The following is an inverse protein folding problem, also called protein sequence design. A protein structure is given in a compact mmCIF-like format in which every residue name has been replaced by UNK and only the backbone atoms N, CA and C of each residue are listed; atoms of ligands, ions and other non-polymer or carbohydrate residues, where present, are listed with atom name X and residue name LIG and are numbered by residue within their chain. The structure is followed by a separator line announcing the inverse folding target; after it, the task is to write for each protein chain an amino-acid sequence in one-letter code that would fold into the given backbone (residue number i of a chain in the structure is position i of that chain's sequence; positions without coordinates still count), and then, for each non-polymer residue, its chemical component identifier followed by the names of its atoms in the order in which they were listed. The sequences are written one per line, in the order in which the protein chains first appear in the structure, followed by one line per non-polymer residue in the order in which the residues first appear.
data_IF_757185027843
#
_entry.id   IF_757185027843
#
_cell.length_a   1.000
_cell.length_b   1.000
_cell.length_c   1.000
_cell.angle_alpha   90.00
_cell.angle_beta   90.00
_cell.angle_gamma   90.00
#
_symmetry.space_group_name_H-M   'P 1'
#
loop_
_entity.id
_entity.type
_entity.pdbx_description
1 polymer ?
#
# COMPACT_ATOMS: atom_id res chain seq x y z
N UNK A 1 -22.47 9.03 -19.01
CA UNK A 1 -22.60 10.24 -18.94
C UNK A 1 -22.30 10.38 -17.33
N UNK A 2 -20.87 10.41 -16.52
CA UNK A 2 -20.38 9.93 -15.43
C UNK A 2 -20.83 11.29 -14.27
N UNK A 3 -22.36 11.09 -13.87
CA UNK A 3 -22.07 11.63 -12.77
C UNK A 3 -21.45 11.45 -11.45
N UNK A 4 -20.38 12.08 -10.89
CA UNK A 4 -20.07 11.80 -9.76
C UNK A 4 -19.46 10.46 -9.41
N UNK A 5 -18.29 9.77 -9.90
CA UNK A 5 -18.20 8.32 -8.92
C UNK A 5 -17.07 9.22 -7.80
N UNK A 6 -17.85 8.29 -6.56
CA UNK A 6 -17.23 8.57 -5.53
C UNK A 6 -15.69 8.47 -5.34
N UNK A 7 -15.16 9.04 -4.61
CA UNK A 7 -13.28 9.35 -4.68
C UNK A 7 -12.74 8.08 -3.88
N UNK A 8 -12.15 7.42 -4.09
CA UNK A 8 -11.40 6.41 -2.92
C UNK A 8 -10.29 6.45 -3.15
N UNK A 9 -9.91 6.34 -1.73
CA UNK A 9 -8.59 6.82 -1.24
C UNK A 9 -7.88 4.99 -0.40
N UNK A 10 -7.02 4.74 -1.35
CA UNK A 10 -6.89 3.27 -0.12
C UNK A 10 -5.23 3.40 0.19
N UNK A 11 -5.33 2.95 1.46
CA UNK A 11 -3.58 2.98 2.17
C UNK A 11 -3.27 2.16 2.04
N UNK A 12 -1.89 1.57 1.25
CA UNK A 12 -1.42 0.56 1.06
C UNK A 12 -1.66 -0.56 -0.12
N UNK A 13 -0.42 -0.58 -0.72
CA UNK A 13 -0.93 -1.64 -2.27
C UNK A 13 -0.12 -3.26 -1.71
N UNK A 14 -0.46 -3.47 -1.21
CA UNK A 14 -0.52 -4.81 -0.27
C UNK A 14 -1.47 -6.12 -1.20
N UNK A 15 -1.59 -6.28 -0.83
CA UNK A 15 -2.40 -7.50 -1.91
C UNK A 15 -3.69 -7.24 -1.50
N UNK A 16 -4.19 -7.07 -0.31
CA UNK A 16 -5.86 -6.18 0.10
C UNK A 16 -6.20 -4.95 -0.77
N UNK A 17 -4.80 -3.84 -0.43
CA UNK A 17 -4.91 -2.71 -0.99
C UNK A 17 -5.36 -2.91 -3.32
N UNK A 18 -4.57 -3.66 -3.17
CA UNK A 18 -4.14 -4.00 -4.93
C UNK A 18 -5.58 -4.42 -5.32
N UNK A 19 -5.93 -5.36 -4.41
CA UNK A 19 -7.40 -6.21 -4.77
C UNK A 19 -8.09 -5.15 -5.40
N UNK A 20 -8.05 -4.16 -3.62
CA UNK A 20 -9.63 -3.40 -3.49
C UNK A 20 -9.41 -2.51 -4.42
N UNK A 21 -8.31 -1.57 -5.30
CA UNK A 21 -7.92 -0.55 -6.08
C UNK A 21 -8.77 -1.51 -7.62
N UNK A 22 -8.04 -2.28 -7.71
CA UNK A 22 -8.70 -2.91 -8.87
C UNK A 22 -10.22 -3.41 -9.15
N UNK A 23 -10.66 -3.73 -7.94
CA UNK A 23 -12.29 -3.78 -7.93
C UNK A 23 -12.98 -2.63 -8.41
N UNK A 24 -12.44 -1.83 -7.42
CA UNK A 24 -13.04 -0.31 -7.30
C UNK A 24 -13.07 0.38 -8.27
N UNK A 25 -12.02 0.26 -9.56
CA UNK A 25 -11.67 1.11 -10.36
C UNK A 25 -12.97 1.16 -11.41
N UNK A 26 -13.71 -0.01 -11.45
CA UNK A 26 -14.74 0.31 -12.48
C UNK A 26 -15.91 1.49 -11.82
N UNK A 27 -16.23 1.12 -10.54
CA UNK A 27 -17.57 2.41 -9.92
C UNK A 27 -16.97 3.11 -9.36
N UNK A 28 -15.58 3.78 -9.57
CA UNK A 28 -15.17 4.76 -8.29
C UNK A 28 -14.16 5.25 -8.83
N UNK A 29 -13.28 6.53 -8.33
CA UNK A 29 -12.21 7.14 -8.61
C UNK A 29 -11.21 7.25 -7.68
N UNK A 30 -10.48 5.58 -8.04
CA UNK A 30 -9.04 5.49 -7.14
C UNK A 30 -8.19 6.11 -6.94
N UNK A 31 -7.71 6.53 -5.83
CA UNK A 31 -6.30 6.74 -5.65
C UNK A 31 -5.64 5.73 -4.86
N UNK A 32 -4.31 4.96 -5.22
CA UNK A 32 -4.20 4.41 -4.77
C UNK A 32 -2.60 4.82 -3.83
N UNK A 33 -2.25 4.46 -2.67
CA UNK A 33 -1.19 5.22 -1.95
C UNK A 33 -0.78 4.17 -1.55
N UNK A 34 0.96 3.80 -1.08
CA UNK A 34 1.97 3.33 -0.91
C UNK A 34 3.46 4.01 -0.24
N UNK A 35 4.18 3.80 -0.01
CA UNK A 35 5.53 4.08 0.77
C UNK A 35 6.38 3.01 -0.67
N UNK A 36 5.93 2.25 -1.29
CA UNK A 36 7.08 1.91 -2.27
C UNK A 36 6.34 1.68 -3.44
N UNK A 37 7.18 1.87 -4.57
CA UNK A 37 6.48 1.54 -6.17
C UNK A 37 6.33 0.51 -6.02
N UNK A 38 6.85 -0.95 -5.27
CA UNK A 38 6.49 -2.29 -5.37
C UNK A 38 5.67 -2.91 -4.70
N UNK A 39 5.09 -4.23 -5.02
CA UNK A 39 4.53 -4.99 -4.10
C UNK A 39 5.18 -6.22 -3.36
N UNK A 40 5.71 -6.62 -2.33
CA UNK A 40 6.31 -7.74 -2.50
C UNK A 40 5.34 -8.48 -2.24
N UNK A 41 5.59 -10.14 -2.61
CA UNK A 41 4.82 -11.06 -2.47
C UNK A 41 5.55 -11.89 -1.44
N UNK A 42 5.22 -11.63 -0.22
CA UNK A 42 5.74 -11.85 1.34
C UNK A 42 5.43 -13.62 1.50
N UNK A 43 4.58 -14.28 0.80
CA UNK A 43 4.71 -16.30 1.11
C UNK A 43 6.03 -16.32 0.46
N UNK A 44 6.46 -15.86 -0.57
CA UNK A 44 8.04 -16.14 -1.01
C UNK A 44 9.36 -15.32 -0.94
N UNK A 45 9.37 -14.90 0.64
CA UNK A 45 10.16 -13.75 0.83
C UNK A 45 11.07 -14.98 2.11
N UNK A 46 11.01 -16.18 2.35
CA UNK A 46 11.54 -17.24 2.70
C UNK A 46 12.55 -17.32 1.99
N UNK A 47 12.25 -17.47 0.84
CA UNK A 47 13.47 -18.21 -0.18
C UNK A 47 14.43 -17.07 -0.74
N UNK A 48 13.57 -16.03 -0.64
CA UNK A 48 15.23 -14.61 -1.35
C UNK A 48 15.84 -14.60 0.55
N UNK A 49 15.41 -14.91 1.81
CA UNK A 49 15.79 -14.64 3.07
C UNK A 49 17.05 -15.89 2.98
N UNK A 50 17.04 -16.53 2.19
CA UNK A 50 17.55 -17.98 2.49
C UNK A 50 18.20 -18.69 0.26
N UNK A 51 18.76 -17.43 -0.09
CA UNK A 51 18.85 -17.71 -1.42
C UNK A 51 18.62 -18.29 -2.25
N UNK A 52 17.16 -18.81 -2.26
CA UNK A 52 16.79 -19.68 -3.15
C UNK A 52 15.66 -19.13 -4.35
N UNK A 53 15.74 -17.51 -4.18
CA UNK A 53 15.12 -16.75 -5.29
C UNK A 53 15.75 -15.13 -5.01
N UNK A 54 16.59 -14.66 -6.32
CA UNK A 54 16.60 -13.52 -6.13
C UNK A 54 15.38 -12.15 -5.78
N UNK A 55 15.16 -10.83 -5.77
CA UNK A 55 14.82 -10.74 -4.71
C UNK A 55 14.12 -9.96 -6.02
N UNK A 56 13.74 -9.48 -7.02
CA UNK A 56 13.41 -9.05 -7.92
C UNK A 56 11.94 -9.98 -8.45
N UNK A 57 12.21 -11.40 -8.12
CA UNK A 57 11.52 -12.17 -8.44
C UNK A 57 10.15 -12.61 -7.46
N UNK A 58 9.84 -11.66 -6.52
CA UNK A 58 8.92 -11.00 -5.38
C UNK A 58 8.91 -10.54 -5.35
N UNK A 59 9.41 -9.15 -6.12
CA UNK A 59 9.03 -8.08 -6.13
C UNK A 59 8.35 -7.50 -7.08
N UNK A 60 7.10 -6.84 -7.28
CA UNK A 60 6.06 -6.63 -8.69
C UNK A 60 6.15 -5.10 -8.59
N UNK A 61 6.26 -4.48 -9.80
CA UNK A 61 6.08 -2.72 -9.97
C UNK A 61 4.42 -2.68 -9.92
N UNK A 62 4.23 -1.78 -8.78
CA UNK A 62 3.04 -1.17 -8.69
C UNK A 62 1.79 -0.63 -10.19
N UNK A 63 2.70 0.43 -10.62
CA UNK A 63 2.54 0.65 -11.89
C UNK A 63 2.46 -0.38 -13.14
N UNK A 64 2.99 -1.39 -13.27
CA UNK A 64 2.92 -2.50 -14.08
C UNK A 64 1.42 -2.73 -13.82
N UNK A 65 1.64 -3.67 -12.40
CA UNK A 65 0.09 -3.82 -12.10
C UNK A 65 -1.28 -3.22 -12.80
N UNK A 66 -1.20 -1.96 -12.23
CA UNK A 66 -1.91 -0.93 -12.83
C UNK A 66 -1.81 -0.59 -14.21
N UNK A 67 -1.47 -0.88 -14.79
CA UNK A 67 -1.48 -0.96 -16.43
C UNK A 67 -3.16 -0.74 -17.05
N UNK A 68 -3.27 0.40 -17.40
CA UNK A 68 -4.42 0.45 -18.63
C UNK A 68 -5.61 0.20 -17.58
N UNK A 69 -5.58 0.19 -16.16
CA UNK A 69 -6.35 0.88 -15.33
C UNK A 69 -6.54 2.30 -14.63
N UNK A 70 -7.98 2.78 -14.97
CA UNK A 70 -8.14 4.32 -14.31
C UNK A 70 -7.80 4.41 -12.60
N UNK A 71 -6.95 4.18 -12.01
CA UNK A 71 -6.40 4.02 -10.98
C UNK A 71 -5.33 5.26 -10.95
N UNK A 72 -5.10 6.00 -9.95
CA UNK A 72 -4.19 6.77 -9.48
C UNK A 72 -3.15 6.12 -8.44
N UNK A 73 -1.96 6.27 -8.65
CA UNK A 73 -0.93 5.99 -8.29
C UNK A 73 -0.02 6.71 -7.29
N UNK A 74 -0.04 7.24 -6.23
CA UNK A 74 0.97 8.21 -5.13
C UNK A 74 1.98 7.16 -4.33
N UNK A 75 3.00 7.69 -4.55
CA UNK A 75 4.17 7.38 -4.02
C UNK A 75 4.12 7.96 -2.41
N UNK A 76 3.90 7.55 -1.40
CA UNK A 76 4.39 8.10 -0.17
C UNK A 76 3.50 7.74 1.38
N UNK A 77 4.28 8.10 2.31
CA UNK A 77 3.57 7.54 3.44
C UNK A 77 2.12 8.09 4.45
N UNK A 78 1.38 7.67 4.32
CA UNK A 78 0.50 8.62 5.64
C UNK A 78 0.64 8.97 6.85
N UNK A 79 0.42 9.95 7.30
CA UNK A 79 1.22 10.93 8.66
C UNK A 79 -0.07 11.13 9.22
N UNK A 80 -1.20 11.36 8.49
CA UNK A 80 -2.30 11.79 9.26
C UNK A 80 -3.40 11.46 8.55
N UNK A 81 -4.32 11.61 9.26
CA UNK A 81 -5.95 11.25 8.87
C UNK A 81 -6.66 12.17 9.69
N UNK A 82 -7.38 13.05 8.67
CA UNK A 82 -9.00 14.11 9.42
C UNK A 82 -9.87 13.41 8.63
N UNK A 83 -10.73 12.97 9.77
CA UNK A 83 -11.77 12.23 9.59
C UNK A 83 -13.48 13.12 9.46
N UNK A 84 -12.93 14.80 10.04
CA UNK A 84 -13.74 15.79 9.86
C UNK A 84 -13.66 16.37 8.20
N UNK A 85 -12.50 16.40 7.78
CA UNK A 85 -12.54 17.10 6.71
C UNK A 85 -12.47 15.72 5.10
N UNK A 86 -12.46 14.58 5.68
CA UNK A 86 -11.99 13.29 4.66
C UNK A 86 -10.95 13.88 3.88
N UNK A 87 -9.71 13.66 4.61
CA UNK A 87 -8.38 13.94 4.44
C UNK A 87 -7.29 13.38 4.60
N UNK A 88 -6.27 12.91 3.40
CA UNK A 88 -4.72 12.04 4.38
C UNK A 88 -3.87 13.08 4.33
N UNK A 89 -3.20 13.49 4.88
CA UNK A 89 -2.08 14.29 4.46
C UNK A 89 -0.26 12.95 4.43
N UNK A 90 0.23 12.93 3.49
CA UNK A 90 1.46 12.67 2.91
C UNK A 90 2.70 12.90 3.76
N UNK A 91 3.63 12.45 3.91
CA UNK A 91 5.03 12.64 4.24
C UNK A 91 5.68 13.80 2.97
N UNK A 92 4.97 13.90 2.10
CA UNK A 92 5.27 14.77 1.43
C UNK A 92 4.52 15.87 1.52
N UNK A 93 3.87 15.96 2.73
CA UNK A 93 2.81 17.59 2.47
C UNK A 93 1.55 17.56 1.53
N UNK A 94 1.45 16.89 0.96
CA UNK A 94 0.51 16.12 -0.36
C UNK A 94 -0.93 15.94 0.57
N UNK A 95 -1.83 16.46 0.39
CA UNK A 95 -3.20 16.37 1.04
C UNK A 95 -4.01 15.43 0.06
N UNK A 96 -4.86 14.25 0.25
CA UNK A 96 -5.76 13.88 -0.44
C UNK A 96 -7.01 14.20 -0.17
N UNK A 97 -8.14 14.37 -0.52
CA UNK A 97 -9.64 13.97 0.10
C UNK A 97 -10.41 13.22 -0.61
N UNK A 98 -11.08 12.04 0.34
CA UNK A 98 -11.88 10.99 -0.27
C UNK A 98 -13.64 11.36 0.28
N UNK A 99 -14.41 10.54 -0.40
CA UNK A 99 -15.67 10.23 0.10
C UNK A 99 -15.44 9.23 1.16
N UNK A 100 -14.88 8.17 0.75
CA UNK A 100 -14.28 6.96 1.27
C UNK A 100 -12.78 6.42 1.46
N UNK A 101 -12.29 6.12 2.57
CA UNK A 101 -11.09 5.48 3.04
C UNK A 101 -10.86 3.84 3.26
N UNK A 102 -10.06 3.28 2.89
CA UNK A 102 -9.75 1.90 2.69
C UNK A 102 -8.41 1.91 3.72
N UNK A 103 -8.00 1.27 4.36
CA UNK A 103 -6.92 1.17 5.60
C UNK A 103 -6.07 -0.41 4.57
N UNK A 104 -5.12 -0.35 4.20
CA UNK A 104 -5.12 -1.78 3.95
C UNK A 104 -2.83 -1.55 3.95
N UNK A 105 -2.53 -0.75 4.92
CA UNK A 105 -1.17 -0.97 5.52
C UNK A 105 -0.51 -2.15 5.91
N UNK A 106 -1.20 -3.27 5.81
CA UNK A 106 -0.55 -4.60 6.45
C UNK A 106 -0.46 -4.82 7.75
N UNK A 107 0.73 -5.54 8.07
CA UNK A 107 1.50 -5.13 9.41
C UNK A 107 2.88 -5.10 9.89
N UNK A 108 3.45 -4.51 10.69
CA UNK A 108 4.86 -4.68 10.94
C UNK A 108 4.95 -5.81 11.51
N UNK A 109 6.28 -6.22 11.64
CA UNK A 109 7.23 -6.87 12.85
C UNK A 109 7.06 -6.52 13.99
N UNK A 110 6.67 -7.51 15.31
CA UNK A 110 7.01 -7.10 16.56
C UNK A 110 7.77 -8.10 17.07
N UNK A 111 8.32 -7.04 17.96
CA UNK A 111 9.45 -7.86 18.81
C UNK A 111 9.31 -8.12 20.25
N UNK A 112 7.55 -8.47 20.90
CA UNK A 112 7.27 -8.58 21.94
C UNK A 112 7.48 -7.66 22.89
N UNK A 113 8.33 -6.61 22.58
CA UNK A 113 9.17 -5.94 23.96
C UNK A 113 10.65 -7.41 24.19
N UNK A 114 10.80 -8.30 23.68
CA UNK A 114 11.90 -8.98 23.93
C UNK A 114 13.41 -8.64 23.97
N UNK A 115 13.78 -8.50 24.83
CA UNK A 115 14.99 -7.86 25.00
C UNK A 115 16.14 -7.81 24.13
N UNK A 116 16.89 -7.54 23.26
CA UNK A 116 17.93 -7.51 22.11
C UNK A 116 17.27 -7.77 20.84
N UNK A 117 15.90 -8.02 20.55
CA UNK A 117 15.57 -8.51 19.35
C UNK A 117 15.48 -7.56 17.97
N UNK A 118 15.24 -6.39 19.00
CA UNK A 118 15.22 -4.89 17.94
C UNK A 118 17.11 -4.53 18.14
N UNK A 119 17.81 -5.18 18.41
CA UNK A 119 18.97 -4.74 18.23
C UNK A 119 19.74 -5.34 17.42
N UNK A 120 19.16 -7.11 17.60
CA UNK A 120 20.67 -8.11 17.29
C UNK A 120 19.53 -9.03 16.54
N UNK A 121 17.94 -8.94 15.79
CA UNK A 121 17.40 -9.23 14.82
C UNK A 121 17.20 -8.91 13.68
N UNK A 122 17.25 -9.49 12.56
CA UNK A 122 16.66 -8.92 11.38
C UNK A 122 15.02 -9.40 10.95
N UNK A 123 14.06 -8.60 10.93
CA UNK A 123 12.89 -8.58 10.08
C UNK A 123 13.20 -9.68 8.98
N UNK A 124 12.16 -10.61 8.92
CA UNK A 124 11.98 -11.14 7.50
C UNK A 124 11.32 -10.06 6.50
N UNK A 125 10.53 -8.99 6.68
CA UNK A 125 9.29 -7.95 6.52
C UNK A 125 10.00 -6.80 6.24
#
# INVERSE_FOLDING_TARGET
MNKNKPRVLILGAGFGGLTAAIQLAKIAKVTLVDRHNFQTFLPLLYQVSTAGLAADHVAYPIRGALRGLPIEFRMGSPISINHREKSVKLDSSEEIYFDHLIIALGSATADFGIPGVAEHALGMK
#
